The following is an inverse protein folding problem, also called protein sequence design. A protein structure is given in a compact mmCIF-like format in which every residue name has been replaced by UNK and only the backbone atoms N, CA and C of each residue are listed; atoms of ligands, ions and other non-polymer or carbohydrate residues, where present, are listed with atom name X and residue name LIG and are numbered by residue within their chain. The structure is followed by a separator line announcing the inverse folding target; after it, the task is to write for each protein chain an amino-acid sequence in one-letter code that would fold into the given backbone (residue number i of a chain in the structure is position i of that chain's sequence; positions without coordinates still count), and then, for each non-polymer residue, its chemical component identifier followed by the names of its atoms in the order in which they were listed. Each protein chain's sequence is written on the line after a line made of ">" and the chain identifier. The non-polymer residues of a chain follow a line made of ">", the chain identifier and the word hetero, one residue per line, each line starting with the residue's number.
data_IF_802280027826
#
_entry.id   IF_802280027826
#
_cell.length_a   1.000
_cell.length_b   1.000
_cell.length_c   1.000
_cell.angle_alpha   90.00
_cell.angle_beta   90.00
_cell.angle_gamma   90.00
#
_symmetry.space_group_name_H-M   'P 1'
#
loop_
_entity.id
_entity.type
_entity.pdbx_description
1 polymer ?
#
# COMPACT_ATOMS: atom_id res chain seq x y z
N UNK A 1 15.83 -45.31 -72.06
CA UNK A 1 14.92 -44.31 -71.33
C UNK A 1 15.33 -44.04 -70.19
N UNK A 2 16.71 -42.98 -70.25
CA UNK A 2 17.29 -43.20 -69.34
C UNK A 2 17.96 -41.27 -69.39
N UNK A 3 16.89 -40.13 -69.47
CA UNK A 3 17.15 -38.96 -69.79
C UNK A 3 15.93 -38.19 -69.61
N UNK A 4 15.43 -38.69 -67.67
CA UNK A 4 14.72 -37.85 -67.13
C UNK A 4 14.39 -37.68 -65.38
N UNK A 5 15.82 -38.25 -65.26
CA UNK A 5 16.41 -38.06 -63.92
C UNK A 5 17.75 -36.59 -63.01
N UNK A 6 17.97 -36.18 -64.57
CA UNK A 6 18.59 -35.36 -64.45
C UNK A 6 18.29 -33.84 -64.74
N UNK A 7 17.08 -33.38 -64.49
CA UNK A 7 16.72 -32.45 -64.93
C UNK A 7 15.45 -31.92 -63.73
N UNK A 8 15.89 -32.68 -62.98
CA UNK A 8 14.88 -32.09 -61.66
C UNK A 8 15.72 -31.60 -60.10
N UNK A 9 17.05 -31.98 -60.90
CA UNK A 9 17.70 -32.01 -59.63
C UNK A 9 18.62 -30.54 -59.91
N UNK A 10 18.93 -29.93 -60.88
CA UNK A 10 19.18 -28.21 -61.32
C UNK A 10 17.84 -27.60 -60.89
N UNK A 11 16.70 -27.43 -61.02
CA UNK A 11 15.97 -26.64 -60.57
C UNK A 11 15.96 -26.12 -59.17
N UNK A 12 15.71 -27.61 -58.47
CA UNK A 12 16.00 -27.31 -56.96
C UNK A 12 16.92 -26.13 -56.47
N UNK A 13 18.18 -26.58 -57.27
CA UNK A 13 19.31 -25.61 -57.21
C UNK A 13 19.51 -24.73 -57.29
N UNK A 14 18.64 -24.04 -58.01
CA UNK A 14 18.13 -22.48 -58.68
C UNK A 14 17.17 -21.86 -57.60
N UNK A 15 16.21 -22.29 -57.17
CA UNK A 15 15.42 -21.42 -56.02
C UNK A 15 15.96 -22.01 -54.98
N UNK A 16 16.99 -22.08 -54.43
CA UNK A 16 17.18 -22.23 -53.16
C UNK A 16 18.30 -20.75 -52.86
N UNK A 17 19.18 -20.35 -54.43
CA UNK A 17 19.79 -19.25 -54.66
C UNK A 17 19.33 -17.95 -54.64
N UNK A 18 17.87 -17.70 -55.08
CA UNK A 18 17.08 -16.39 -55.43
C UNK A 18 16.66 -16.41 -53.51
N UNK A 19 16.99 -16.67 -52.65
CA UNK A 19 16.45 -16.20 -51.49
C UNK A 19 17.26 -16.13 -50.44
N UNK A 20 18.65 -16.13 -50.66
CA UNK A 20 19.79 -15.77 -50.35
C UNK A 20 20.46 -14.67 -50.26
N UNK A 21 20.05 -13.46 -51.52
CA UNK A 21 20.01 -12.75 -52.07
C UNK A 21 19.40 -10.81 -51.57
N UNK A 22 18.27 -11.48 -50.84
CA UNK A 22 17.85 -10.39 -50.27
C UNK A 22 18.46 -10.18 -48.89
N UNK A 23 19.29 -10.81 -48.35
CA UNK A 23 19.82 -10.65 -46.82
C UNK A 23 21.12 -10.16 -46.63
N UNK A 24 21.55 -9.87 -47.91
CA UNK A 24 23.25 -9.41 -47.61
C UNK A 24 23.68 -7.45 -47.70
N UNK A 25 22.41 -7.20 -47.99
CA UNK A 25 22.31 -5.76 -48.47
C UNK A 25 21.91 -5.27 -46.93
N UNK A 26 21.77 -6.29 -45.85
CA UNK A 26 21.82 -5.49 -44.53
C UNK A 26 22.55 -5.78 -43.84
N UNK A 27 23.85 -6.70 -44.33
CA UNK A 27 25.16 -7.03 -43.14
C UNK A 27 26.18 -5.83 -43.64
N UNK A 28 26.25 -4.94 -44.70
CA UNK A 28 27.30 -3.96 -44.86
C UNK A 28 27.00 -2.28 -44.77
N UNK A 29 25.31 -2.29 -44.25
CA UNK A 29 24.49 -1.40 -43.42
C UNK A 29 25.25 -1.33 -42.24
N UNK A 30 25.30 -2.56 -41.56
CA UNK A 30 25.74 -2.63 -40.34
C UNK A 30 27.16 -2.76 -39.49
N UNK A 31 28.00 -3.12 -40.78
CA UNK A 31 29.45 -2.44 -40.99
C UNK A 31 30.36 -1.39 -40.52
N UNK A 32 29.54 -0.50 -41.74
CA UNK A 32 29.64 1.04 -41.56
C UNK A 32 29.40 1.96 -40.91
N UNK A 33 28.36 1.41 -39.70
CA UNK A 33 28.08 1.77 -38.68
C UNK A 33 28.74 1.37 -37.23
N UNK A 34 29.50 0.54 -37.46
CA UNK A 34 30.46 0.64 -35.79
C UNK A 34 31.51 1.12 -35.93
N UNK A 35 32.25 1.48 -36.83
CA UNK A 35 33.81 1.95 -36.69
C UNK A 35 33.41 3.74 -36.92
N UNK A 36 32.39 4.35 -35.76
CA UNK A 36 32.69 5.89 -35.94
C UNK A 36 31.96 5.83 -34.41
N UNK A 37 33.08 5.37 -33.29
CA UNK A 37 31.93 6.04 -32.22
C UNK A 37 33.11 7.25 -32.01
N UNK A 38 32.94 8.37 -31.56
CA UNK A 38 33.78 9.45 -30.88
C UNK A 38 33.43 8.75 -29.44
N UNK A 39 34.78 8.27 -29.19
CA UNK A 39 35.14 7.94 -27.56
C UNK A 39 34.74 8.98 -26.29
N UNK A 40 34.32 9.88 -26.88
CA UNK A 40 34.63 11.25 -25.71
C UNK A 40 33.18 11.78 -25.20
N UNK A 41 32.00 10.89 -25.80
CA UNK A 41 30.75 11.39 -25.74
C UNK A 41 29.64 10.85 -24.53
N UNK A 42 30.16 9.25 -24.11
CA UNK A 42 29.42 8.79 -23.09
C UNK A 42 29.64 8.96 -21.69
N UNK A 43 31.55 9.48 -21.20
CA UNK A 43 31.62 9.89 -20.41
C UNK A 43 30.89 11.32 -19.76
N UNK A 44 30.77 12.40 -20.45
CA UNK A 44 29.96 13.36 -20.44
C UNK A 44 28.50 13.25 -20.23
N UNK A 45 27.65 12.29 -20.62
CA UNK A 45 26.40 12.06 -20.31
C UNK A 45 26.20 11.49 -18.96
N UNK A 46 27.34 10.69 -18.62
CA UNK A 46 26.93 9.97 -17.45
C UNK A 46 27.49 10.95 -16.23
N UNK A 47 28.66 11.76 -16.39
CA UNK A 47 28.89 13.40 -15.48
C UNK A 47 27.82 13.79 -15.24
N UNK A 48 26.91 14.14 -16.57
CA UNK A 48 25.53 15.50 -16.53
C UNK A 48 24.73 14.21 -15.51
N UNK A 49 24.21 13.32 -15.45
CA UNK A 49 23.63 13.06 -14.37
C UNK A 49 23.71 12.52 -13.10
N UNK A 50 25.16 12.48 -12.94
CA UNK A 50 26.01 13.43 -11.64
C UNK A 50 25.92 14.12 -11.25
N UNK A 51 26.00 14.96 -12.03
CA UNK A 51 26.21 16.60 -11.76
C UNK A 51 25.04 17.23 -11.48
N UNK A 52 23.84 16.49 -12.23
CA UNK A 52 22.13 16.65 -11.93
C UNK A 52 21.72 16.51 -10.22
N UNK A 53 22.44 15.17 -9.97
CA UNK A 53 22.04 14.64 -9.06
C UNK A 53 22.58 15.32 -7.92
N UNK A 54 24.03 15.78 -7.89
CA UNK A 54 24.20 15.96 -6.49
C UNK A 54 23.70 18.03 -6.54
N UNK A 55 23.58 18.35 -7.92
CA UNK A 55 22.37 19.70 -7.98
C UNK A 55 21.20 19.22 -6.99
N UNK A 56 20.77 18.61 -7.44
CA UNK A 56 19.24 18.34 -6.64
C UNK A 56 20.04 17.88 -5.45
N UNK A 57 21.05 17.08 -4.85
CA UNK A 57 21.04 16.74 -3.17
C UNK A 57 21.46 17.99 -2.46
N UNK A 58 22.62 19.11 -3.55
CA UNK A 58 21.91 20.46 -2.93
C UNK A 58 21.22 21.51 -2.68
N UNK A 59 20.21 21.11 -3.56
CA UNK A 59 19.05 21.74 -3.66
C UNK A 59 17.84 20.97 -2.28
N UNK A 60 17.72 19.73 -2.28
CA UNK A 60 16.80 19.17 -0.90
C UNK A 60 17.91 19.79 0.49
N UNK A 61 19.20 19.95 0.40
CA UNK A 61 19.89 20.22 1.23
C UNK A 61 19.76 22.16 1.84
N UNK A 62 19.37 22.85 0.75
CA UNK A 62 19.21 23.94 0.62
C UNK A 62 17.56 24.53 1.15
N UNK A 63 16.86 23.82 0.95
CA UNK A 63 15.62 23.35 1.35
C UNK A 63 15.63 23.37 2.73
N UNK A 64 15.73 23.60 3.55
CA UNK A 64 16.00 24.11 5.21
C UNK A 64 14.71 23.08 5.45
N UNK A 65 15.01 22.11 5.83
CA UNK A 65 13.59 21.76 6.40
C UNK A 65 13.59 22.17 8.06
N UNK A 66 12.76 22.77 8.03
CA UNK A 66 12.03 23.90 8.99
C UNK A 66 12.00 22.88 9.89
N UNK A 67 13.25 23.39 11.07
CA UNK A 67 13.47 22.48 12.36
C UNK A 67 11.79 22.17 12.80
N UNK A 68 11.63 20.75 12.89
CA UNK A 68 10.56 20.80 13.26
C UNK A 68 10.42 21.60 14.77
N UNK A 69 8.76 22.33 14.66
CA UNK A 69 9.13 23.48 15.70
C UNK A 69 8.50 22.25 17.03
N UNK A 70 9.82 22.07 17.44
CA UNK A 70 9.41 21.46 19.06
C UNK A 70 7.66 22.40 19.26
N UNK A 71 6.73 21.23 19.35
CA UNK A 71 5.17 22.03 19.81
C UNK A 71 5.63 22.87 20.83
N UNK A 72 5.16 24.16 21.49
CA UNK A 72 5.77 24.66 22.77
C UNK A 72 5.11 23.74 23.72
N UNK A 73 5.93 23.71 25.17
CA UNK A 73 5.52 22.98 25.83
C UNK A 73 3.77 23.32 26.88
N UNK A 74 3.27 22.78 26.38
CA UNK A 74 2.03 22.94 26.29
C UNK A 74 1.43 23.79 27.88
N UNK A 75 1.57 24.91 28.29
CA UNK A 75 0.76 25.54 29.28
C UNK A 75 -0.42 24.61 29.88
N UNK A 76 -0.14 23.63 30.69
CA UNK A 76 -1.66 23.24 30.98
C UNK A 76 -1.47 23.59 32.60
N UNK A 77 -2.57 24.50 32.51
CA UNK A 77 -3.28 25.15 33.31
C UNK A 77 -4.28 24.49 34.41
N UNK A 78 -3.64 23.82 35.50
CA UNK A 78 -4.09 22.53 36.70
C UNK A 78 -5.48 23.35 37.37
N UNK A 79 -5.73 24.71 37.75
CA UNK A 79 -6.44 25.32 37.86
C UNK A 79 -7.70 25.80 37.23
N UNK A 80 -7.06 25.26 36.07
CA UNK A 80 -8.42 25.50 35.13
C UNK A 80 -9.74 24.74 34.88
N UNK A 81 -9.54 23.70 35.42
CA UNK A 81 -9.92 22.16 35.56
C UNK A 81 -11.24 22.22 36.67
N UNK A 82 -12.46 21.54 36.90
CA UNK A 82 -12.66 21.27 37.78
C UNK A 82 -12.55 20.22 39.40
N UNK A 83 -12.70 20.41 40.31
CA UNK A 83 -12.15 19.52 41.40
C UNK A 83 -12.43 18.08 41.00
N UNK A 84 -13.76 17.73 40.52
CA UNK A 84 -14.37 16.13 39.82
C UNK A 84 -12.88 15.83 39.18
N UNK A 85 -11.94 16.27 38.44
CA UNK A 85 -11.05 16.04 37.61
C UNK A 85 -9.93 15.14 38.68
N UNK A 86 -9.88 15.96 39.59
CA UNK A 86 -8.78 15.26 40.59
C UNK A 86 -8.86 14.67 41.77
N UNK A 87 -10.17 14.41 42.42
CA UNK A 87 -10.91 13.64 42.93
C UNK A 87 -11.57 12.85 42.56
N UNK A 88 -11.79 11.52 43.39
CA UNK A 88 -12.99 10.50 42.67
C UNK A 88 -13.88 10.51 43.84
N UNK A 89 -15.18 10.42 43.39
CA UNK A 89 -16.49 10.65 44.59
C UNK A 89 -16.37 9.07 45.14
N UNK A 90 -17.24 8.47 45.86
CA UNK A 90 -17.41 7.19 47.05
C UNK A 90 -17.78 6.18 45.78
N UNK A 91 -19.04 6.78 45.25
CA UNK A 91 -19.89 5.80 44.14
C UNK A 91 -18.53 5.79 43.23
N UNK A 92 -17.97 6.29 42.53
CA UNK A 92 -16.72 5.62 41.60
C UNK A 92 -15.80 5.16 42.29
N UNK A 93 -15.35 5.40 43.58
CA UNK A 93 -14.44 4.33 44.35
C UNK A 93 -14.96 3.09 44.35
N UNK A 94 -16.36 2.51 44.67
CA UNK A 94 -16.79 1.38 44.61
C UNK A 94 -16.92 1.07 43.38
N UNK A 95 -17.23 1.75 42.27
CA UNK A 95 -17.29 1.28 40.48
C UNK A 95 -16.14 0.88 40.44
N UNK A 96 -14.64 1.61 40.74
CA UNK A 96 -13.15 0.68 40.80
C UNK A 96 -12.67 -0.54 41.56
N UNK A 97 -13.73 -0.31 42.47
CA UNK A 97 -13.43 -1.78 43.40
C UNK A 97 -14.07 -3.23 42.31
N UNK A 98 -15.33 -2.94 42.11
CA UNK A 98 -15.72 -3.83 41.30
C UNK A 98 -15.11 -3.80 39.80
N UNK A 99 -14.78 -2.97 39.31
CA UNK A 99 -13.58 -3.34 38.03
C UNK A 99 -12.35 -3.93 38.56
N UNK A 100 -11.98 -3.87 38.93
CA UNK A 100 -10.55 -4.35 39.71
C UNK A 100 -10.83 -5.63 39.81
N UNK A 101 -12.16 -5.86 40.72
CA UNK A 101 -12.09 -7.42 40.86
C UNK A 101 -12.33 -8.51 39.60
N UNK A 102 -13.27 -7.63 38.74
CA UNK A 102 -13.26 -8.14 37.56
C UNK A 102 -12.19 -8.24 36.36
N UNK A 103 -11.33 -7.24 36.22
CA UNK A 103 -9.97 -7.43 35.55
C UNK A 103 -9.50 -8.72 36.19
N UNK A 104 -9.20 -8.67 37.16
CA UNK A 104 -8.57 -9.91 37.73
C UNK A 104 -9.45 -11.22 37.21
N UNK A 105 -10.64 -11.26 37.39
CA UNK A 105 -11.08 -12.75 37.09
C UNK A 105 -11.44 -12.97 35.66
N UNK A 106 -11.34 -11.57 34.62
CA UNK A 106 -11.33 -11.82 33.51
C UNK A 106 -9.35 -12.00 32.87
N UNK A 107 -8.39 -11.34 33.49
CA UNK A 107 -7.26 -12.15 33.44
C UNK A 107 -7.08 -13.63 33.86
N UNK A 108 -7.97 -13.78 34.68
CA UNK A 108 -7.45 -15.76 34.94
C UNK A 108 -8.42 -16.45 34.05
N UNK A 109 -9.28 -16.19 33.54
CA UNK A 109 -9.82 -16.72 32.59
C UNK A 109 -9.48 -17.03 31.43
N UNK A 110 -8.95 -15.70 30.83
CA UNK A 110 -8.36 -15.51 29.73
C UNK A 110 -7.05 -15.11 29.46
N UNK A 111 -5.92 -15.66 30.41
CA UNK A 111 -4.74 -15.36 30.78
C UNK A 111 -4.04 -15.07 28.83
N UNK A 112 -4.36 -15.49 27.61
CA UNK A 112 -3.56 -15.32 26.47
C UNK A 112 -3.85 -14.11 25.97
N UNK A 113 -5.43 -13.63 26.52
CA UNK A 113 -5.39 -12.08 26.00
C UNK A 113 -4.82 -10.68 26.70
N UNK A 114 -4.88 -9.76 26.04
CA UNK A 114 -4.82 -8.52 26.45
C UNK A 114 -5.53 -7.98 27.27
N UNK A 115 -4.45 -7.07 28.39
CA UNK A 115 -5.78 -6.58 29.72
C UNK A 115 -6.31 -5.40 29.03
N UNK A 116 -8.08 -5.81 29.86
CA UNK A 116 -8.73 -4.49 29.43
C UNK A 116 -8.51 -3.12 29.73
N UNK A 117 -8.98 -2.52 28.91
CA UNK A 117 -9.02 -1.22 28.88
C UNK A 117 -9.92 -0.36 29.95
N UNK A 118 -9.92 -0.35 31.08
CA UNK A 118 -11.11 0.06 31.92
C UNK A 118 -11.52 0.55 32.85
N UNK A 119 -9.27 0.75 33.17
CA UNK A 119 -9.05 1.68 34.62
C UNK A 119 -7.88 2.77 34.15
N UNK A 120 -7.87 3.27 33.20
CA UNK A 120 -6.66 3.99 32.70
C UNK A 120 -6.61 5.25 34.19
N UNK A 121 -5.54 6.18 33.53
CA UNK A 121 -5.30 7.00 34.74
C UNK A 121 -5.76 8.61 34.10
N UNK A 122 -6.43 9.24 34.17
CA UNK A 122 -6.66 10.96 33.90
C UNK A 122 -5.28 11.45 33.86
N UNK A 123 -5.34 13.02 33.04
CA UNK A 123 -3.91 13.75 33.14
C UNK A 123 -3.58 14.17 34.22
N UNK A 124 -4.81 13.97 35.57
CA UNK A 124 -4.23 14.63 36.97
C UNK A 124 -3.25 12.98 37.43
N UNK A 125 -3.76 12.08 36.73
CA UNK A 125 -2.83 10.67 37.67
C UNK A 125 -3.81 10.10 38.46
N UNK A 126 -5.32 10.48 38.48
CA UNK A 126 -6.24 9.76 38.90
C UNK A 126 -7.20 8.67 37.81
N UNK A 127 -6.98 7.45 38.96
CA UNK A 127 -7.57 6.62 37.78
C UNK A 127 -9.28 6.48 38.32
N UNK A 128 -9.55 6.78 37.14
CA UNK A 128 -11.25 6.74 36.45
C UNK A 128 -11.68 5.45 35.67
N UNK A 129 -12.74 5.31 35.70
CA UNK A 129 -13.62 4.31 34.58
C UNK A 129 -13.87 5.02 33.19
N UNK A 130 -13.41 4.31 32.18
CA UNK A 130 -13.83 4.80 30.77
C UNK A 130 -14.70 5.25 30.28
N UNK A 131 -15.90 4.57 31.76
CA UNK A 131 -17.26 5.30 31.62
C UNK A 131 -17.33 6.37 31.68
N UNK A 132 -16.86 6.62 32.59
CA UNK A 132 -16.88 7.88 33.64
C UNK A 132 -16.38 9.23 33.03
N UNK A 133 -15.69 9.03 31.97
CA UNK A 133 -15.16 10.32 31.46
C UNK A 133 -15.85 10.42 30.32
N UNK A 134 -17.19 9.66 29.83
CA UNK A 134 -17.98 10.24 28.56
C UNK A 134 -18.81 11.41 29.67
N UNK A 135 -18.64 12.14 29.40
CA UNK A 135 -19.62 13.68 29.87
C UNK A 135 -20.30 13.99 28.59
N UNK A 136 -21.59 14.17 28.40
CA UNK A 136 -22.59 14.71 27.29
C UNK A 136 -21.93 16.03 27.32
N UNK A 137 -21.40 16.62 26.06
CA UNK A 137 -21.35 17.87 25.95
C UNK A 137 -21.30 18.76 24.08
N UNK A 138 -22.34 19.80 24.37
CA UNK A 138 -23.21 20.06 23.15
C UNK A 138 -22.58 21.37 22.95
N UNK A 139 -21.47 21.98 21.67
CA UNK A 139 -21.26 23.31 21.53
C UNK A 139 -22.43 24.10 20.77
N UNK A 140 -23.24 25.51 20.86
CA UNK A 140 -24.22 25.88 20.27
C UNK A 140 -24.53 26.30 18.89
N UNK A 141 -23.78 25.09 17.90
CA UNK A 141 -23.40 25.45 16.68
C UNK A 141 -24.93 24.15 15.86
N UNK A 142 -25.23 24.45 14.65
CA UNK A 142 -26.40 24.46 14.02
C UNK A 142 -25.41 23.21 13.73
N UNK A 143 -24.34 23.10 12.95
CA UNK A 143 -23.90 21.94 11.89
C UNK A 143 -23.42 20.99 12.82
N UNK A 144 -23.14 21.23 14.24
CA UNK A 144 -22.71 20.56 15.59
C UNK A 144 -23.98 19.25 16.12
N UNK A 145 -24.85 19.82 15.76
CA UNK A 145 -26.15 18.73 15.77
C UNK A 145 -26.00 17.36 14.66
N UNK A 146 -25.54 17.94 13.72
CA UNK A 146 -25.30 16.37 12.70
C UNK A 146 -24.09 15.39 13.15
N UNK A 147 -24.20 14.10 13.13
CA UNK A 147 -22.98 13.21 12.76
C UNK A 147 -22.16 13.22 12.12
N UNK A 148 -22.21 14.10 10.88
CA UNK A 148 -21.03 13.95 9.72
C UNK A 148 -20.43 15.39 10.15
N UNK A 149 -20.89 16.78 10.54
CA UNK A 149 -20.75 18.08 11.30
C UNK A 149 -19.82 17.62 12.27
N UNK A 150 -20.09 17.36 12.86
CA UNK A 150 -19.06 17.19 14.09
C UNK A 150 -17.94 16.19 13.69
N UNK A 151 -17.90 15.02 13.29
CA UNK A 151 -17.27 14.02 12.99
C UNK A 151 -15.83 15.13 11.72
N UNK A 152 -16.37 15.81 10.45
CA UNK A 152 -15.68 17.03 9.96
C UNK A 152 -14.85 18.33 10.99
N UNK A 153 -15.31 18.24 12.11
CA UNK A 153 -15.10 19.18 13.16
C UNK A 153 -13.63 18.50 13.31
N UNK A 154 -14.09 17.61 14.15
CA UNK A 154 -12.80 16.83 14.65
C UNK A 154 -12.02 16.78 14.16
N UNK A 155 -12.03 15.78 13.12
CA UNK A 155 -10.69 15.83 11.68
C UNK A 155 -10.19 17.40 11.45
N UNK A 156 -10.75 17.88 11.02
CA UNK A 156 -10.60 19.58 11.08
C UNK A 156 -9.46 20.15 12.11
N UNK A 157 -10.25 20.46 13.51
CA UNK A 157 -9.61 20.89 14.44
C UNK A 157 -8.60 20.58 15.40
N UNK A 158 -8.59 18.70 15.38
CA UNK A 158 -8.15 18.10 16.26
C UNK A 158 -6.90 17.52 15.96
N UNK A 159 -5.35 17.47 16.29
CA UNK A 159 -4.54 16.81 15.83
C UNK A 159 -5.06 15.25 16.45
N UNK A 160 -4.21 14.46 15.77
CA UNK A 160 -4.09 13.15 16.08
C UNK A 160 -2.47 13.08 16.31
N UNK A 161 -2.27 12.45 18.04
CA UNK A 161 -0.95 12.40 18.09
C UNK A 161 -0.73 10.29 18.44
N UNK A 162 0.28 10.21 17.79
CA UNK A 162 0.80 8.39 17.71
C UNK A 162 0.73 8.09 19.17
N UNK A 163 0.32 7.06 18.81
CA UNK A 163 0.61 6.10 20.30
C UNK A 163 2.19 5.35 19.98
N UNK A 164 3.06 5.26 21.11
CA UNK A 164 4.54 5.08 21.18
C UNK A 164 4.97 4.38 22.25
N UNK A 165 5.07 2.99 22.45
CA UNK A 165 4.45 2.01 20.87
C UNK A 165 3.13 1.96 19.95
N UNK A 166 2.99 1.79 19.23
CA UNK A 166 1.56 1.25 18.61
C UNK A 166 0.76 0.20 18.96
N UNK A 167 1.11 -0.57 19.51
CA UNK A 167 1.04 -2.05 19.77
C UNK A 167 0.22 -1.82 21.32
N UNK A 168 0.57 -1.22 22.22
CA UNK A 168 0.09 -1.26 23.46
C UNK A 168 -0.85 -0.12 23.73
N UNK A 169 -1.54 -0.29 24.85
CA UNK A 169 -2.47 0.75 25.11
C UNK A 169 -1.83 2.23 25.93
N UNK A 170 -2.59 3.20 25.97
CA UNK A 170 -2.32 4.03 26.94
C UNK A 170 -2.37 4.07 28.38
N UNK A 171 -1.32 4.95 28.95
CA UNK A 171 -1.63 4.51 30.32
C UNK A 171 -2.42 5.58 30.81
N UNK A 172 -2.75 6.72 30.25
CA UNK A 172 -3.01 7.94 30.68
C UNK A 172 -4.38 7.88 29.33
N UNK A 173 -5.54 7.91 29.61
CA UNK A 173 -6.76 8.66 28.53
C UNK A 173 -7.31 9.91 29.16
N UNK A 174 -6.68 11.33 28.00
CA UNK A 174 -7.46 12.41 28.66
C UNK A 174 -9.25 12.41 28.20
N UNK A 175 -9.55 13.45 29.67
CA UNK A 175 -10.93 13.46 29.28
C UNK A 175 -11.50 14.12 27.90
N UNK A 176 -12.36 14.58 27.62
CA UNK A 176 -12.94 15.45 26.54
C UNK A 176 -12.87 16.69 26.59
N UNK A 177 -13.22 16.69 27.46
CA UNK A 177 -12.81 18.77 28.15
C UNK A 177 -11.33 19.20 27.89
N UNK A 178 -10.32 18.04 28.52
CA UNK A 178 -8.98 18.20 28.17
C UNK A 178 -8.55 18.31 26.79
N UNK A 179 -8.84 16.87 25.84
CA UNK A 179 -8.36 16.75 24.71
C UNK A 179 -8.76 18.33 24.02
N UNK A 180 -10.22 18.57 24.35
CA UNK A 180 -10.93 20.06 23.46
C UNK A 180 -9.86 20.96 23.51
N UNK A 181 -9.36 21.64 24.82
CA UNK A 181 -8.88 22.41 25.24
C UNK A 181 -7.25 22.75 25.01
N UNK A 182 -6.51 21.18 24.46
CA UNK A 182 -5.22 20.71 23.68
C UNK A 182 -5.47 20.92 22.43
N UNK A 183 -6.83 20.55 22.13
CA UNK A 183 -6.74 19.92 20.58
C UNK A 183 -5.83 19.39 19.99
N UNK A 184 -5.32 18.27 20.84
CA UNK A 184 -4.45 17.57 20.35
C UNK A 184 -5.29 16.18 21.22
N UNK A 185 -4.88 14.67 20.38
CA UNK A 185 -4.94 13.38 21.62
C UNK A 185 -4.45 12.09 20.86
N UNK A 186 -4.81 11.44 21.40
CA UNK A 186 -4.58 9.99 20.73
C UNK A 186 -6.09 9.43 20.46
N UNK A 187 -6.10 8.32 19.50
CA UNK A 187 -7.15 7.35 19.08
C UNK A 187 -8.38 7.57 20.11
N UNK A 188 -7.85 6.85 21.38
CA UNK A 188 -9.20 6.72 22.25
C UNK A 188 -9.42 8.21 22.78
N UNK A 189 -8.18 9.57 22.93
CA UNK A 189 -9.32 10.78 23.13
C UNK A 189 -10.35 11.12 22.59
N UNK A 190 -9.70 11.10 20.61
CA UNK A 190 -10.73 11.46 19.92
C UNK A 190 -11.47 10.95 19.97
N UNK A 191 -11.37 9.35 20.03
CA UNK A 191 -12.85 8.42 20.15
C UNK A 191 -14.05 9.29 21.63
N UNK A 192 -13.36 9.23 22.21
CA UNK A 192 -14.31 9.26 23.76
C UNK A 192 -14.76 11.31 23.30
N UNK A 193 -14.09 12.14 23.00
CA UNK A 193 -14.61 13.47 22.37
C UNK A 193 -15.75 13.31 21.30
N UNK A 194 -15.58 12.24 20.31
CA UNK A 194 -16.45 12.04 19.47
C UNK A 194 -17.86 11.39 20.07
N UNK A 195 -17.87 10.65 20.66
CA UNK A 195 -18.80 10.19 21.51
C UNK A 195 -19.41 10.90 22.48
N UNK A 196 -18.95 11.50 23.03
CA UNK A 196 -19.36 12.77 23.96
C UNK A 196 -20.22 13.80 23.24
N UNK A 197 -19.68 14.39 22.06
CA UNK A 197 -20.12 15.23 21.39
C UNK A 197 -21.72 14.39 20.69
N UNK A 198 -21.64 13.46 20.06
CA UNK A 198 -22.79 12.50 19.31
C UNK A 198 -23.90 12.06 20.49
N UNK A 199 -23.52 12.09 21.93
CA UNK A 199 -24.30 11.72 22.93
C UNK A 199 -25.18 13.25 23.36
N UNK A 200 -24.21 14.07 23.31
CA UNK A 200 -24.74 15.60 23.69
C UNK A 200 -25.66 16.03 22.73
N UNK A 201 -25.51 15.39 21.30
CA UNK A 201 -26.33 16.13 20.20
C UNK A 201 -27.76 14.78 20.13
N UNK A 202 -27.97 13.89 20.82
CA UNK A 202 -28.67 13.19 21.70
C UNK A 202 -29.09 11.96 20.81
N UNK A 203 -27.48 11.51 19.99
CA UNK A 203 -27.53 10.13 19.11
C UNK A 203 -26.71 9.36 20.31
N UNK A 204 -27.50 7.46 20.40
CA UNK A 204 -27.22 6.45 21.18
C UNK A 204 -25.59 6.29 20.71
N UNK A 205 -24.35 6.62 21.14
CA UNK A 205 -23.41 6.20 20.71
C UNK A 205 -22.35 5.71 21.49
N UNK A 206 -21.29 4.99 21.38
CA UNK A 206 -20.29 3.87 22.32
C UNK A 206 -19.10 4.04 21.93
N UNK A 207 -18.05 3.87 22.76
CA UNK A 207 -16.39 3.78 22.29
C UNK A 207 -16.06 1.91 21.97
N UNK A 208 -15.88 1.68 21.00
CA UNK A 208 -15.25 0.45 20.88
C UNK A 208 -13.65 0.77 21.12
N UNK A 209 -13.28 -0.44 21.63
CA UNK A 209 -11.33 -0.55 21.76
C UNK A 209 -11.34 -1.90 21.05
N UNK A 210 -10.87 -2.21 19.86
CA UNK A 210 -10.01 -3.06 19.00
C UNK A 210 -8.87 -2.82 18.72
N UNK A 211 -8.09 -3.69 17.57
CA UNK A 211 -6.99 -3.57 16.96
C UNK A 211 -7.77 -2.71 15.31
N UNK A 212 -6.32 -1.65 14.71
CA UNK A 212 -6.48 -1.34 14.02
C UNK A 212 -5.46 -1.51 12.61
N UNK A 213 -5.25 -1.21 11.41
CA UNK A 213 -3.94 -1.69 10.90
C UNK A 213 -3.22 -0.64 10.92
N UNK A 214 -1.95 -0.61 10.77
CA UNK A 214 -0.66 0.08 10.96
C UNK A 214 -0.89 1.35 10.09
N UNK A 215 -1.37 1.49 8.97
CA UNK A 215 -1.87 2.53 8.41
C UNK A 215 -2.56 3.33 9.13
N UNK A 216 -3.71 3.18 9.78
CA UNK A 216 -4.73 3.88 10.28
C UNK A 216 -4.36 4.61 11.85
N UNK A 217 -3.07 3.45 12.13
CA UNK A 217 -2.64 3.88 13.73
C UNK A 217 -1.61 5.18 12.74
N UNK A 218 -0.95 4.92 12.18
CA UNK A 218 0.14 5.96 11.72
C UNK A 218 -0.60 7.35 11.04
N UNK A 219 -1.97 7.42 10.54
CA UNK A 219 -2.57 8.04 10.16
C UNK A 219 -2.08 8.95 8.62
N UNK A 220 -1.31 7.64 7.91
CA UNK A 220 -1.01 7.12 6.76
C UNK A 220 -2.05 7.64 5.48
N UNK A 221 -2.21 8.60 4.42
CA UNK A 221 -2.64 9.23 3.77
C UNK A 221 -2.32 9.07 2.11
N UNK A 222 -1.16 8.30 2.47
CA UNK A 222 -0.32 7.85 1.11
C UNK A 222 -1.23 7.28 0.22
N UNK A 223 -2.39 6.09 0.28
CA UNK A 223 -2.98 5.45 -0.66
C UNK A 223 -4.24 6.87 -1.24
N UNK A 224 -4.36 7.88 -0.19
CA UNK A 224 -5.76 8.26 -0.24
C UNK A 224 -5.58 9.46 -1.26
N UNK A 225 -6.67 9.52 -2.24
CA UNK A 225 -6.75 10.61 -3.16
C UNK A 225 -6.32 11.77 -2.48
N UNK A 226 -5.46 12.49 -3.11
CA UNK A 226 -5.25 14.10 -2.68
C UNK A 226 -6.86 14.91 -3.19
N UNK A 227 -7.31 15.81 -2.15
CA UNK A 227 -8.46 16.25 -2.61
C UNK A 227 -8.41 17.64 -3.12
N UNK A 228 -7.17 18.40 -3.44
CA UNK A 228 -7.28 19.20 -3.94
C UNK A 228 -6.19 18.44 -5.82
N UNK A 229 -5.86 17.48 -5.80
CA UNK A 229 -5.58 16.91 -7.08
C UNK A 229 -6.94 16.55 -7.92
N UNK A 230 -7.34 17.57 -8.78
CA UNK A 230 -8.64 16.46 -9.88
C UNK A 230 -7.94 15.33 -10.09
N UNK A 231 -9.26 14.06 -10.70
CA UNK A 231 -8.47 13.11 -10.76
C UNK A 231 -8.58 13.11 -12.26
N UNK A 232 -6.51 13.13 -12.56
CA UNK A 232 -6.57 13.55 -13.92
C UNK A 232 -7.34 12.92 -14.61
N UNK A 233 -8.19 13.78 -15.50
CA UNK A 233 -9.24 13.31 -16.85
C UNK A 233 -8.50 12.04 -17.38
N UNK A 234 -9.33 11.47 -17.14
CA UNK A 234 -8.98 9.80 -17.35
C UNK A 234 -9.19 10.15 -18.88
N UNK A 235 -7.53 10.17 -18.91
CA UNK A 235 -7.44 10.35 -21.07
C UNK A 235 -8.02 9.27 -21.74
N UNK A 236 -8.98 9.25 -22.22
CA UNK A 236 -9.76 7.94 -22.83
C UNK A 236 -9.30 7.97 -24.28
N UNK A 237 -8.02 7.22 -23.95
CA UNK A 237 -6.84 6.91 -24.92
C UNK A 237 -8.53 5.98 -26.18
N UNK A 238 -9.16 6.91 -27.23
CA UNK A 238 -9.63 5.98 -27.97
C UNK A 238 -9.75 4.62 -27.95
N UNK A 239 -10.77 3.60 -27.29
CA UNK A 239 -10.15 2.56 -27.61
C UNK A 239 -9.68 2.18 -28.71
N UNK A 240 -8.61 1.11 -29.11
CA UNK A 240 -8.64 0.92 -30.48
C UNK A 240 -9.65 -0.08 -31.14
N UNK A 241 -10.69 0.82 -32.18
CA UNK A 241 -11.06 -0.11 -32.50
C UNK A 241 -10.77 -0.92 -33.27
N UNK A 242 -10.81 -2.52 -33.25
CA UNK A 242 -10.80 -3.80 -33.79
C UNK A 242 -11.25 -3.23 -35.49
N UNK A 243 -10.62 -3.36 -35.84
CA UNK A 243 -11.33 -2.58 -37.15
C UNK A 243 -11.65 -4.05 -37.93
N UNK A 244 -12.83 -4.30 -37.83
CA UNK A 244 -14.08 -5.49 -37.84
C UNK A 244 -13.77 -5.13 -40.07
N UNK A 245 -12.92 -6.30 -40.06
CA UNK A 245 -12.48 -6.72 -41.66
C UNK A 245 -14.11 -7.43 -41.93
N UNK A 246 -15.53 -7.05 -42.21
CA UNK A 246 -16.52 -7.65 -42.74
C UNK A 246 -16.00 -9.07 -43.60
N UNK A 247 -14.98 -9.24 -44.26
CA UNK A 247 -14.77 -9.87 -45.23
C UNK A 247 -13.11 -10.49 -44.93
N UNK A 248 -12.82 -10.86 -44.26
CA UNK A 248 -11.29 -11.78 -43.98
C UNK A 248 -11.37 -12.46 -44.47
N UNK A 249 -11.17 -13.44 -45.53
CA UNK A 249 -11.25 -14.96 -45.82
C UNK A 249 -10.70 -15.45 -44.43
N UNK A 250 -11.63 -16.35 -43.86
CA UNK A 250 -11.19 -17.67 -43.21
C UNK A 250 -9.86 -18.27 -43.73
N UNK A 251 -8.53 -18.61 -43.18
CA UNK A 251 -7.51 -19.51 -43.72
C UNK A 251 -8.62 -20.81 -43.61
N UNK A 252 -7.85 -21.30 -44.88
CA UNK A 252 -8.52 -22.63 -45.39
C UNK A 252 -8.40 -23.79 -44.23
N UNK A 253 -9.27 -24.82 -44.01
CA UNK A 253 -9.58 -25.53 -42.85
C UNK A 253 -8.59 -26.47 -43.44
N UNK A 254 -7.82 -26.93 -42.38
CA UNK A 254 -6.72 -27.92 -42.62
C UNK A 254 -7.21 -29.21 -42.62
N UNK A 255 -7.11 -30.00 -43.45
CA UNK A 255 -7.89 -31.65 -43.39
C UNK A 255 -6.95 -32.60 -42.79
N UNK A 256 -6.73 -32.29 -41.49
CA UNK A 256 -5.72 -32.81 -40.85
C UNK A 256 -6.52 -33.04 -39.13
N UNK A 257 -6.43 -34.35 -38.50
CA UNK A 257 -7.06 -34.12 -37.23
C UNK A 257 -6.07 -33.43 -36.46
N UNK A 258 -6.75 -32.89 -35.94
CA UNK A 258 -5.71 -32.40 -34.79
C UNK A 258 -5.35 -33.11 -33.70
N UNK A 259 -6.29 -34.65 -33.41
CA UNK A 259 -5.61 -35.45 -32.76
C UNK A 259 -4.52 -36.03 -33.43
N UNK A 260 -4.31 -36.78 -34.68
CA UNK A 260 -2.97 -37.40 -34.98
C UNK A 260 -1.70 -36.14 -35.05
N UNK A 261 -2.48 -35.16 -34.79
CA UNK A 261 -0.78 -34.06 -34.43
C UNK A 261 -0.22 -33.78 -33.71
N UNK A 262 -1.79 -33.97 -32.28
CA UNK A 262 -0.91 -34.00 -30.72
C UNK A 262 -0.65 -35.32 -30.90
N UNK A 263 -0.50 -36.48 -31.18
CA UNK A 263 -0.38 -37.69 -31.02
C UNK A 263 1.34 -37.58 -31.67
N UNK A 264 0.97 -36.98 -32.56
CA UNK A 264 2.81 -37.36 -33.67
C UNK A 264 3.84 -36.50 -32.74
N UNK A 265 3.03 -35.10 -32.25
CA UNK A 265 4.12 -34.15 -31.22
C UNK A 265 3.97 -35.47 -29.78
N UNK A 266 3.61 -35.89 -29.50
CA UNK A 266 3.70 -36.72 -28.63
C UNK A 266 4.75 -37.89 -28.68
N UNK A 267 4.81 -38.57 -29.67
CA UNK A 267 5.43 -39.73 -30.24
C UNK A 267 7.09 -39.21 -30.51
N UNK A 268 7.34 -37.68 -31.00
CA UNK A 268 8.30 -37.11 -31.13
C UNK A 268 8.90 -37.03 -30.24
N UNK A 269 7.74 -36.30 -28.76
CA UNK A 269 8.60 -35.53 -27.50
C UNK A 269 9.07 -36.35 -26.68
N UNK A 270 8.60 -38.15 -27.02
CA UNK A 270 9.19 -39.04 -25.97
C UNK A 270 10.19 -39.77 -26.89
N UNK A 271 10.28 -39.69 -28.11
CA UNK A 271 11.74 -40.31 -28.67
C UNK A 271 12.74 -39.61 -28.17
N UNK A 272 12.24 -38.28 -28.30
CA UNK A 272 13.36 -37.24 -28.06
C UNK A 272 13.90 -37.62 -26.26
N UNK A 273 12.77 -37.72 -25.44
CA UNK A 273 13.16 -37.79 -23.96
C UNK A 273 14.30 -39.00 -23.81
N UNK A 274 13.87 -40.35 -24.43
CA UNK A 274 14.90 -41.84 -24.95
C UNK A 274 16.03 -40.96 -25.11
N UNK A 275 16.36 -40.37 -26.74
CA UNK A 275 17.17 -40.01 -26.95
C UNK A 275 18.65 -39.18 -26.13
N UNK A 276 17.53 -38.65 -25.09
CA UNK A 276 18.08 -37.60 -24.24
C UNK A 276 18.37 -38.25 -23.40
N UNK A 277 18.02 -39.65 -22.77
CA UNK A 277 18.10 -40.06 -21.36
C UNK A 277 19.41 -41.32 -22.16
N UNK A 278 19.54 -41.42 -23.36
CA UNK A 278 20.29 -42.49 -23.94
C UNK A 278 21.81 -41.61 -23.96
N UNK A 279 22.18 -40.32 -24.34
CA UNK A 279 22.92 -39.39 -24.50
C UNK A 279 23.73 -39.16 -22.88
N UNK A 280 22.66 -39.06 -21.72
CA UNK A 280 22.67 -38.36 -20.82
C UNK A 280 23.42 -40.02 -19.73
N UNK A 281 22.90 -41.47 -20.15
CA UNK A 281 23.69 -42.65 -20.17
C UNK A 281 25.15 -42.80 -20.62
N UNK A 282 25.47 -42.02 -21.69
CA UNK A 282 26.71 -42.34 -22.63
C UNK A 282 27.82 -41.14 -21.59
N UNK A 283 27.21 -39.90 -21.18
CA UNK A 283 27.87 -39.12 -20.35
C UNK A 283 28.54 -39.38 -19.28
N UNK A 284 27.82 -40.23 -18.37
CA UNK A 284 27.53 -41.20 -17.04
C UNK A 284 28.78 -41.98 -16.98
N UNK A 285 28.86 -42.74 -18.41
CA UNK A 285 29.90 -43.87 -18.85
C UNK A 285 30.99 -43.12 -19.08
N UNK A 286 31.41 -42.01 -19.86
CA UNK A 286 32.11 -41.74 -19.94
C UNK A 286 33.09 -40.93 -18.69
N UNK A 287 32.47 -40.45 -17.71
CA UNK A 287 33.15 -40.34 -15.99
C UNK A 287 33.24 -41.29 -15.19
N UNK A 288 32.88 -42.52 -15.71
CA UNK A 288 34.39 -43.63 -14.76
C UNK A 288 34.75 -44.01 -15.13
#
# INVERSE_FOLDING_TARGET
>A
MADTVENTMSTVSSEIIKNEDSSRDKGDQLEVMMEKMPSTRSLSRVNSFRENEQAFAKEIRQIVAVDVVKPAEEVFDPEKYPQSYKDNCEKEKKALKYCKTFIKQYNFLFDRRKPLFLKPKNVFGVQKLVCTTIKPGQLPYKDLLDWPGIADFLAGYVNYDFLDPPHILPNILQSPQTTLDKLRGHCFDLSTLLCSMLIGAGYDAFVVSGYATREVCLQDLSYTKCPFVEDDQKVYLPRKEKKICRYTPRAPRLFRSEYELRMKLMALNKQAEIENAEKAKQDLAQQV
#
